data_IF_471368843142
#
_entry.id   IF_471368843142
#
_cell.length_a   1.000
_cell.length_b   1.000
_cell.length_c   1.000
_cell.angle_alpha   90.00
_cell.angle_beta   90.00
_cell.angle_gamma   90.00
#
_symmetry.space_group_name_H-M   'P 1'
#
loop_
_entity.id
_entity.type
_entity.pdbx_description
1 polymer ?
#
# COMPACT_ATOMS: atom_id res chain seq x y z
N UNK A 1 17.31 -14.47 -1.88
CA UNK A 1 16.32 -13.25 -1.40
C UNK A 1 16.78 -12.15 -1.85
N UNK A 2 15.81 -11.62 -2.96
CA UNK A 2 15.52 -10.67 -3.76
C UNK A 2 14.69 -9.50 -3.19
N UNK A 3 15.32 -8.21 -2.51
CA UNK A 3 14.54 -7.27 -2.17
C UNK A 3 14.19 -6.15 -3.78
N UNK A 4 13.17 -5.92 -3.78
CA UNK A 4 12.55 -5.14 -4.85
C UNK A 4 13.06 -3.90 -4.31
N UNK A 5 13.73 -2.78 -5.37
CA UNK A 5 14.07 -1.51 -4.85
C UNK A 5 13.19 -0.80 -5.39
N UNK A 6 12.69 0.26 -4.81
CA UNK A 6 12.07 1.43 -4.47
C UNK A 6 12.81 2.30 -4.73
N UNK A 7 12.64 2.65 -5.86
CA UNK A 7 13.37 4.44 -6.26
C UNK A 7 13.17 4.44 -7.71
N UNK A 8 12.37 5.77 -7.69
CA UNK A 8 12.38 6.95 -8.65
C UNK A 8 11.14 7.21 -9.56
N UNK A 9 10.41 8.29 -8.90
CA UNK A 9 9.95 9.21 -9.73
C UNK A 9 10.44 10.74 -9.40
N UNK A 10 11.61 11.43 -9.01
CA UNK A 10 12.01 12.85 -8.95
C UNK A 10 12.98 12.46 -10.72
N UNK A 11 11.95 13.05 -11.32
CA UNK A 11 13.04 13.16 -12.91
C UNK A 11 13.96 13.49 -13.08
N UNK A 12 15.28 12.21 -13.50
CA UNK A 12 16.09 12.66 -14.11
C UNK A 12 16.15 12.30 -15.61
N UNK A 13 16.16 13.11 -16.17
CA UNK A 13 16.89 12.99 -17.50
C UNK A 13 18.10 12.14 -18.35
N UNK A 14 17.21 11.00 -18.74
CA UNK A 14 18.39 9.94 -19.18
C UNK A 14 17.48 7.72 -19.51
N UNK A 15 17.55 8.46 -21.25
CA UNK A 15 17.92 6.96 -21.76
C UNK A 15 16.84 5.68 -21.38
N UNK A 16 16.05 5.60 -22.57
CA UNK A 16 15.21 4.65 -22.37
C UNK A 16 15.93 4.07 -23.42
N UNK A 17 16.01 2.42 -23.61
CA UNK A 17 16.34 1.88 -24.72
C UNK A 17 15.89 0.79 -24.95
N UNK A 18 15.18 -0.28 -25.19
CA UNK A 18 14.96 -1.49 -25.89
C UNK A 18 13.57 -2.47 -24.95
N UNK A 19 12.86 -2.35 -25.54
CA UNK A 19 12.05 -3.64 -25.21
C UNK A 19 12.08 -4.86 -25.59
N UNK A 20 11.67 -5.77 -24.98
CA UNK A 20 11.76 -7.20 -25.57
C UNK A 20 10.57 -7.69 -25.34
N UNK A 21 9.83 -8.28 -26.31
CA UNK A 21 8.58 -8.71 -26.02
C UNK A 21 8.66 -10.43 -26.16
N UNK A 22 8.14 -11.00 -25.26
CA UNK A 22 7.51 -12.19 -25.12
C UNK A 22 6.28 -12.53 -25.49
N UNK A 23 5.59 -13.40 -26.54
CA UNK A 23 4.98 -14.64 -25.74
C UNK A 23 5.09 -15.96 -26.14
N UNK A 24 5.11 -16.96 -24.27
CA UNK A 24 4.34 -18.52 -24.82
C UNK A 24 3.44 -18.97 -26.35
N UNK A 25 3.96 -20.24 -26.27
CA UNK A 25 2.64 -21.02 -26.45
C UNK A 25 2.97 -22.57 -25.89
N UNK A 26 2.08 -23.29 -24.75
CA UNK A 26 1.91 -24.08 -24.51
C UNK A 26 1.35 -25.01 -25.90
N UNK A 27 1.23 -26.44 -25.94
CA UNK A 27 0.53 -27.57 -26.70
C UNK A 27 0.51 -29.00 -26.09
N UNK A 28 -0.83 -29.17 -26.00
CA UNK A 28 -1.24 -30.27 -25.25
C UNK A 28 -1.24 -31.79 -26.13
N UNK A 29 -1.36 -32.64 -25.20
CA UNK A 29 -1.80 -34.18 -26.26
C UNK A 29 -2.62 -34.79 -24.58
N UNK A 30 -3.61 -35.06 -24.69
CA UNK A 30 -4.51 -36.39 -23.96
C UNK A 30 -4.53 -37.52 -24.59
N UNK A 31 -4.66 -38.52 -24.13
CA UNK A 31 -6.14 -39.46 -23.20
C UNK A 31 -6.07 -40.47 -23.43
N UNK A 32 -7.16 -41.90 -23.15
CA UNK A 32 -7.72 -42.27 -21.58
C UNK A 32 -7.38 -43.58 -21.74
N UNK A 33 -7.77 -44.48 -20.22
CA UNK A 33 -8.89 -45.52 -19.95
C UNK A 33 -9.57 -45.51 -18.81
N UNK A 34 -10.58 -46.27 -19.42
CA UNK A 34 -11.99 -46.26 -18.51
C UNK A 34 -12.17 -47.33 -18.15
N UNK A 35 -13.34 -46.98 -16.80
CA UNK A 35 -13.60 -47.92 -15.37
C UNK A 35 -13.83 -49.54 -15.86
N UNK A 36 -14.28 -49.66 -14.66
CA UNK A 36 -15.71 -50.15 -14.07
C UNK A 36 -15.84 -49.48 -12.73
N UNK A 37 -17.09 -49.64 -12.21
CA UNK A 37 -17.93 -49.21 -10.79
C UNK A 37 -17.87 -50.20 -9.85
N UNK A 38 -17.84 -50.04 -8.64
CA UNK A 38 -18.79 -51.09 -7.80
C UNK A 38 -19.51 -49.81 -6.49
N UNK A 39 -20.40 -50.03 -6.42
CA UNK A 39 -21.59 -49.74 -5.88
C UNK A 39 -21.62 -50.45 -3.91
N UNK A 40 -21.40 -49.47 -3.24
CA UNK A 40 -21.98 -49.79 -1.69
C UNK A 40 -22.54 -48.56 -0.87
N UNK A 41 -23.68 -48.92 -0.72
CA UNK A 41 -24.44 -48.08 0.27
C UNK A 41 -23.97 -48.14 1.66
N UNK A 42 -23.16 -46.81 2.45
CA UNK A 42 -23.21 -46.42 3.53
C UNK A 42 -23.80 -45.21 4.35
N UNK A 43 -24.67 -45.39 4.88
CA UNK A 43 -25.10 -44.30 5.20
C UNK A 43 -24.63 -42.79 6.38
N UNK A 44 -24.98 -41.92 5.18
CA UNK A 44 -24.30 -40.96 5.69
C UNK A 44 -25.05 -40.32 6.54
N UNK A 45 -24.90 -40.46 8.30
CA UNK A 45 -25.39 -39.66 9.18
C UNK A 45 -25.42 -38.56 8.71
N UNK A 46 -25.94 -37.20 9.36
CA UNK A 46 -25.28 -35.77 8.95
C UNK A 46 -24.14 -35.42 9.60
N UNK A 47 -22.91 -35.04 8.83
CA UNK A 47 -21.89 -34.97 9.60
C UNK A 47 -22.13 -33.55 9.58
N UNK A 48 -22.24 -33.07 10.77
CA UNK A 48 -21.66 -31.58 10.95
C UNK A 48 -20.49 -31.17 10.26
N UNK A 49 -20.80 -30.44 9.20
CA UNK A 49 -19.44 -30.13 8.65
C UNK A 49 -18.66 -29.21 9.62
N UNK A 50 -17.33 -30.17 10.10
CA UNK A 50 -16.60 -29.17 11.08
C UNK A 50 -16.45 -28.10 9.81
N UNK A 51 -17.12 -27.02 11.14
CA UNK A 51 -16.75 -25.32 10.31
C UNK A 51 -15.63 -25.27 10.17
N UNK A 52 -15.20 -24.31 9.05
CA UNK A 52 -13.47 -23.87 9.21
C UNK A 52 -12.87 -23.49 10.44
N UNK A 53 -11.84 -24.08 10.80
CA UNK A 53 -11.07 -23.73 11.99
C UNK A 53 -11.32 -21.93 12.02
N UNK A 54 -11.44 -21.56 13.04
CA UNK A 54 -12.25 -20.30 12.96
C UNK A 54 -10.50 -19.51 12.77
N UNK A 55 -9.54 -19.71 13.11
CA UNK A 55 -8.25 -19.30 12.92
C UNK A 55 -7.94 -19.21 11.51
N UNK A 56 -8.56 -20.01 10.61
CA UNK A 56 -8.28 -20.11 9.25
C UNK A 56 -9.22 -19.17 8.33
N UNK A 57 -10.27 -18.68 9.02
CA UNK A 57 -11.30 -17.62 8.67
C UNK A 57 -10.64 -16.42 9.03
N UNK A 58 -10.36 -16.32 10.19
CA UNK A 58 -9.29 -14.79 10.80
C UNK A 58 -7.73 -14.59 9.64
N UNK A 59 -7.04 -15.78 9.54
CA UNK A 59 -6.19 -15.82 8.31
C UNK A 59 -6.68 -15.56 6.49
N UNK A 60 -7.86 -15.29 6.03
CA UNK A 60 -8.44 -15.26 5.07
C UNK A 60 -8.84 -13.95 5.02
N UNK A 61 -9.20 -13.54 5.92
CA UNK A 61 -9.29 -11.71 5.83
C UNK A 61 -7.72 -11.47 5.57
N UNK A 62 -6.73 -11.86 6.35
CA UNK A 62 -5.63 -11.43 5.87
C UNK A 62 -5.09 -11.46 4.75
N UNK A 63 -5.36 -12.94 4.18
CA UNK A 63 -4.62 -13.02 3.15
C UNK A 63 -4.96 -12.01 1.74
N UNK A 64 -6.37 -12.24 1.68
CA UNK A 64 -7.35 -11.07 0.83
C UNK A 64 -6.42 -9.65 1.00
N UNK A 65 -6.33 -9.17 2.48
CA UNK A 65 -5.77 -7.94 2.20
C UNK A 65 -4.48 -7.90 1.61
N UNK A 66 -3.80 -8.84 1.87
CA UNK A 66 -2.00 -8.90 1.66
C UNK A 66 -2.40 -8.97 -0.15
N UNK A 67 -3.06 -9.36 -0.29
CA UNK A 67 -2.92 -9.62 -1.93
C UNK A 67 -3.30 -8.43 -2.45
N UNK A 68 -4.13 -7.89 -1.96
CA UNK A 68 -5.04 -6.26 -2.42
C UNK A 68 -3.69 -5.09 -2.11
N UNK A 69 -2.88 -5.62 -1.22
CA UNK A 69 -2.27 -4.24 -0.67
C UNK A 69 -1.32 -4.49 -1.31
N UNK A 70 -0.99 -5.81 -1.65
CA UNK A 70 0.89 -5.86 -2.51
C UNK A 70 0.41 -5.37 -4.03
N UNK A 71 0.10 -5.56 -4.45
CA UNK A 71 -0.97 -4.89 -5.87
C UNK A 71 -0.58 -3.85 -5.86
N UNK A 72 -1.40 -2.45 -5.03
CA UNK A 72 -1.36 -1.21 -4.53
C UNK A 72 0.23 -0.95 -4.31
N UNK A 73 0.95 -1.24 -3.47
CA UNK A 73 2.62 -1.09 -3.26
C UNK A 73 3.47 -0.59 -4.76
N UNK A 74 2.90 -1.41 -6.19
CA UNK A 74 3.42 -1.27 -7.45
C UNK A 74 3.94 0.57 -7.93
N UNK A 75 2.33 1.38 -7.15
CA UNK A 75 2.10 2.39 -8.06
C UNK A 75 3.16 3.48 -6.91
N UNK A 76 3.52 3.13 -5.66
CA UNK A 76 4.37 4.18 -5.11
C UNK A 76 3.48 4.58 -4.22
N UNK A 77 4.13 6.09 -3.49
CA UNK A 77 3.50 6.32 -2.59
C UNK A 77 2.60 8.04 -3.46
N UNK A 78 2.32 7.74 -4.11
CA UNK A 78 1.47 8.64 -4.64
C UNK A 78 -0.17 9.09 -4.21
N UNK A 79 -0.66 10.13 -4.17
CA UNK A 79 -1.85 10.55 -3.44
C UNK A 79 -2.88 9.70 -3.36
N UNK A 80 -2.98 9.73 -4.84
CA UNK A 80 -4.33 8.38 -4.78
C UNK A 80 -4.27 7.04 -4.26
N UNK A 81 -2.59 6.45 -4.67
CA UNK A 81 -2.31 5.20 -4.20
C UNK A 81 -2.39 4.97 -2.57
N UNK A 82 -1.98 6.34 -1.49
CA UNK A 82 -2.07 6.04 -0.66
C UNK A 82 -3.25 5.87 -0.05
N UNK A 83 -4.61 7.09 -0.97
CA UNK A 83 -6.02 6.90 -0.51
C UNK A 83 -6.72 5.42 -0.75
N UNK A 84 -6.04 4.93 -1.79
CA UNK A 84 -6.83 3.26 -2.44
C UNK A 84 -6.66 2.69 -0.84
N UNK A 85 -4.94 2.66 -0.99
CA UNK A 85 -4.31 1.68 0.21
C UNK A 85 -5.18 1.71 1.78
N UNK A 86 -5.57 3.51 2.09
CA UNK A 86 -6.58 3.76 3.03
C UNK A 86 -8.06 3.45 3.33
N UNK A 87 -8.37 3.26 2.54
CA UNK A 87 -9.59 2.61 1.80
C UNK A 87 -9.86 1.10 1.94
N UNK A 88 -8.60 0.02 1.41
CA UNK A 88 -8.50 -1.17 1.58
C UNK A 88 -8.60 -1.14 2.85
N UNK A 89 -7.80 -0.94 3.57
CA UNK A 89 -7.41 -1.07 5.43
C UNK A 89 -8.41 -0.54 5.96
N UNK A 90 -9.37 0.75 5.70
CA UNK A 90 -10.43 0.80 6.62
C UNK A 90 -11.51 -0.16 6.47
N UNK A 91 -11.84 -1.07 5.48
CA UNK A 91 -12.89 -1.77 5.16
C UNK A 91 -12.65 -3.24 5.51
N UNK A 92 -11.01 -3.42 5.21
CA UNK A 92 -10.26 -4.39 5.82
C UNK A 92 -10.37 -4.51 7.72
N UNK A 93 -10.15 -3.41 7.90
CA UNK A 93 -10.07 -2.98 10.04
C UNK A 93 -11.85 -3.27 10.61
N UNK A 94 -12.42 -3.08 8.95
CA UNK A 94 -13.53 -3.12 9.92
C UNK A 94 -14.74 -4.47 9.32
N UNK A 95 -14.23 -5.02 8.55
CA UNK A 95 -14.34 -6.54 8.40
C UNK A 95 -13.72 -7.71 9.32
N UNK A 96 -12.34 -7.46 9.55
CA UNK A 96 -12.26 -8.01 10.95
C UNK A 96 -12.87 -7.86 12.20
N UNK A 97 -13.37 -6.71 12.31
CA UNK A 97 -14.00 -6.32 13.58
C UNK A 97 -15.09 -7.22 13.94
N UNK A 98 -16.12 -6.92 12.86
CA UNK A 98 -17.01 -7.86 12.55
C UNK A 98 -16.67 -9.22 12.73
N UNK A 99 -16.39 -10.18 11.88
CA UNK A 99 -15.90 -11.17 11.98
C UNK A 99 -14.84 -11.36 13.28
N UNK A 100 -14.22 -10.97 14.47
CA UNK A 100 -13.79 -10.55 15.61
C UNK A 100 -15.37 -11.41 16.90
N UNK A 101 -16.30 -10.73 16.29
CA UNK A 101 -17.49 -10.67 17.12
C UNK A 101 -18.04 -12.45 17.20
N UNK A 102 -17.54 -12.64 15.91
CA UNK A 102 -17.86 -14.18 15.50
C UNK A 102 -17.10 -15.15 15.73
N UNK A 103 -16.00 -15.20 16.49
CA UNK A 103 -15.19 -15.71 16.71
C UNK A 103 -15.44 -16.28 18.13
N UNK A 104 -15.20 -17.72 18.61
CA UNK A 104 -14.68 -18.13 20.21
C UNK A 104 -13.69 -18.18 20.12
N UNK A 105 -12.46 -18.25 19.42
CA UNK A 105 -11.56 -18.61 19.37
C UNK A 105 -10.60 -18.03 20.06
N UNK A 106 -9.98 -17.96 21.10
CA UNK A 106 -9.30 -16.97 21.82
C UNK A 106 -7.74 -15.93 20.67
N UNK A 107 -7.23 -17.08 20.07
CA UNK A 107 -5.99 -17.06 19.46
C UNK A 107 -6.44 -16.74 17.77
N UNK A 108 -7.31 -16.67 17.71
CA UNK A 108 -8.26 -16.18 16.38
C UNK A 108 -8.66 -14.71 16.57
N UNK A 109 -8.91 -14.25 17.48
CA UNK A 109 -9.68 -12.97 17.83
C UNK A 109 -8.79 -11.84 18.18
N UNK A 110 -7.39 -12.63 18.84
CA UNK A 110 -6.05 -11.87 19.40
C UNK A 110 -5.08 -11.28 18.12
N UNK A 111 -5.06 -12.57 16.96
CA UNK A 111 -5.03 -12.08 15.85
C UNK A 111 -5.60 -11.04 14.97
N UNK A 112 -6.90 -11.11 15.17
CA UNK A 112 -7.54 -9.97 14.22
C UNK A 112 -7.68 -8.87 15.02
N UNK A 113 -7.48 -8.69 16.31
CA UNK A 113 -7.28 -7.66 17.65
C UNK A 113 -5.44 -6.69 16.89
N UNK A 114 -5.06 -7.42 17.29
CA UNK A 114 -3.41 -7.13 16.75
C UNK A 114 -3.33 -6.55 15.14
N UNK A 115 -4.37 -7.31 13.92
CA UNK A 115 -4.14 -7.06 12.70
C UNK A 115 -4.94 -5.37 12.44
N UNK A 116 -6.47 -5.48 13.18
CA UNK A 116 -6.75 -3.99 12.98
C UNK A 116 -6.08 -3.09 13.82
N UNK A 117 -5.75 -3.24 14.69
CA UNK A 117 -4.32 -2.39 15.60
C UNK A 117 -3.31 -1.91 14.40
N UNK A 118 -2.72 -2.81 13.56
CA UNK A 118 -1.85 -2.10 12.85
C UNK A 118 -2.53 -1.58 11.38
N UNK A 119 -3.42 -2.36 11.07
CA UNK A 119 -4.20 -1.48 9.85
C UNK A 119 -4.93 0.11 10.71
N UNK A 120 -5.29 0.65 11.76
CA UNK A 120 -5.58 1.82 12.08
C UNK A 120 -4.26 2.74 12.29
N UNK A 121 -2.96 2.33 13.32
CA UNK A 121 -1.92 2.52 12.85
C UNK A 121 -1.38 2.87 11.13
N UNK A 122 -1.81 2.18 10.37
CA UNK A 122 -1.30 2.58 9.28
C UNK A 122 -2.04 3.75 8.44
N UNK A 123 -3.58 3.82 8.98
CA UNK A 123 -4.56 4.49 8.22
C UNK A 123 -3.67 6.32 8.46
N UNK A 124 -3.58 6.08 10.35
CA UNK A 124 -3.53 7.34 10.65
C UNK A 124 -2.10 8.36 10.05
N UNK A 125 -1.05 7.12 9.92
CA UNK A 125 0.35 7.57 9.16
C UNK A 125 0.17 7.80 7.88
N UNK A 126 -0.96 7.33 6.78
CA UNK A 126 -1.08 7.67 5.74
C UNK A 126 -1.59 9.06 5.53
N UNK A 127 -2.91 9.13 6.35
CA UNK A 127 -3.46 10.23 6.42
C UNK A 127 -2.76 11.75 6.69
N UNK A 128 -1.81 11.59 7.64
CA UNK A 128 -0.54 12.36 7.85
C UNK A 128 0.36 12.83 6.80
N UNK A 129 0.26 11.98 6.18
CA UNK A 129 1.51 11.77 5.03
C UNK A 129 1.21 12.12 3.97
N UNK A 130 -0.27 12.02 3.70
CA UNK A 130 -1.20 12.71 2.55
C UNK A 130 -0.94 14.51 2.72
N UNK A 131 -1.30 14.80 4.25
CA UNK A 131 -1.05 16.09 5.00
C UNK A 131 0.16 17.08 3.98
N UNK A 132 1.26 15.96 4.58
CA UNK A 132 2.58 16.76 4.41
C UNK A 132 2.96 16.85 2.90
N UNK A 133 2.56 15.75 2.15
CA UNK A 133 2.82 15.08 0.36
C UNK A 133 1.89 16.92 0.03
N UNK A 134 0.50 17.17 0.46
CA UNK A 134 0.11 18.36 0.01
C UNK A 134 0.62 19.70 0.04
N UNK A 135 1.10 19.66 1.56
CA UNK A 135 2.01 21.07 2.03
C UNK A 135 3.65 21.29 1.43
N UNK A 136 4.13 20.39 0.81
CA UNK A 136 5.23 20.38 -0.26
C UNK A 136 4.74 20.81 -1.46
N UNK A 137 3.69 20.42 -1.99
CA UNK A 137 3.42 20.47 -3.25
C UNK A 137 2.69 21.83 -3.39
N UNK A 138 2.50 22.28 -2.37
CA UNK A 138 2.26 23.48 -2.09
C UNK A 138 2.71 24.68 -1.97
N UNK A 139 3.99 24.29 -1.36
CA UNK A 139 5.23 24.91 -1.28
C UNK A 139 6.08 25.10 -2.96
N UNK A 140 6.21 23.58 -3.40
CA UNK A 140 6.76 23.67 -4.69
C UNK A 140 5.71 24.81 -5.50
N UNK A 141 4.69 24.72 -5.44
CA UNK A 141 3.73 25.62 -7.18
C UNK A 141 4.00 27.34 -6.43
N UNK A 142 3.82 27.57 -5.29
CA UNK A 142 4.38 28.85 -4.66
C UNK A 142 5.89 29.12 -5.21
N UNK A 143 6.73 28.47 -4.73
CA UNK A 143 8.46 28.99 -5.30
C UNK A 143 8.40 28.59 -6.61
N UNK A 144 7.52 27.92 -7.80
CA UNK A 144 7.36 28.45 -8.94
C UNK A 144 6.56 30.00 -9.32
N UNK A 145 5.68 29.86 -8.59
CA UNK A 145 4.82 31.56 -9.19
C UNK A 145 6.01 32.59 -8.51
N UNK A 146 6.55 32.66 -7.08
CA UNK A 146 7.26 33.69 -6.84
C UNK A 146 8.55 33.45 -7.59
N UNK A 147 9.16 32.58 -8.18
CA UNK A 147 10.43 32.87 -9.11
C UNK A 147 9.89 32.99 -10.30
N UNK A 148 8.88 32.78 -10.90
CA UNK A 148 8.45 33.75 -12.26
C UNK A 148 8.22 35.39 -12.02
N UNK A 149 7.37 35.63 -10.70
CA UNK A 149 7.54 36.98 -10.24
C UNK A 149 8.81 37.72 -10.30
N UNK A 150 9.86 37.25 -9.31
CA UNK A 150 11.08 37.53 -9.18
C UNK A 150 11.44 38.27 -10.64
N UNK A 151 11.57 36.79 -11.29
CA UNK A 151 12.26 37.29 -13.10
C UNK A 151 11.39 38.72 -13.72
N UNK A 152 9.80 38.61 -12.87
CA UNK A 152 9.13 40.37 -13.76
C UNK A 152 9.70 41.42 -13.07
N UNK A 153 10.21 41.15 -12.06
CA UNK A 153 10.44 42.39 -10.86
C UNK A 153 11.83 43.63 -11.02
N UNK A 154 11.46 44.81 -10.90
CA UNK A 154 12.99 45.80 -11.15
C UNK A 154 14.19 45.29 -10.78
N UNK A 155 15.29 45.21 -10.61
CA UNK A 155 16.58 44.51 -10.00
C UNK A 155 16.60 45.41 -8.72
N UNK A 156 16.33 46.34 -8.47
CA UNK A 156 16.52 47.38 -7.20
C UNK A 156 15.47 46.36 -6.54
N UNK A 157 14.33 45.76 -6.51
CA UNK A 157 13.47 44.81 -5.48
C UNK A 157 13.75 43.50 -5.59
N UNK A 158 14.11 43.04 -6.58
CA UNK A 158 14.78 41.20 -7.02
C UNK A 158 15.74 41.03 -5.35
N UNK A 159 16.34 41.71 -4.70
CA UNK A 159 17.20 41.47 -3.21
C UNK A 159 15.94 40.73 -2.47
N UNK A 160 15.08 41.29 -2.03
CA UNK A 160 13.67 41.02 -1.13
C UNK A 160 12.92 40.10 -1.45
N UNK A 161 12.60 40.11 -2.85
CA UNK A 161 11.93 39.20 -2.77
C UNK A 161 12.62 37.44 -2.96
N UNK A 162 13.50 37.51 -3.71
CA UNK A 162 14.53 36.31 -3.56
C UNK A 162 14.84 36.07 -2.13
N UNK A 163 14.85 36.79 -1.07
CA UNK A 163 14.63 36.63 0.18
C UNK A 163 13.79 35.96 0.68
N UNK A 164 12.50 36.41 0.19
CA UNK A 164 11.33 35.32 0.64
C UNK A 164 11.32 34.33 -0.18
N UNK A 165 11.62 34.19 -1.64
CA UNK A 165 11.75 32.51 -2.49
C UNK A 165 12.43 31.81 -1.52
N UNK A 166 14.14 32.25 -1.04
CA UNK A 166 14.77 31.33 0.03
C UNK A 166 14.30 30.85 0.70
N UNK A 167 13.31 31.27 1.98
CA UNK A 167 12.66 30.72 2.95
C UNK A 167 11.16 30.36 2.74
N UNK A 168 10.90 30.17 1.35
CA UNK A 168 9.62 28.66 1.23
C UNK A 168 10.61 27.99 0.55
N UNK A 169 11.59 27.91 -0.12
CA UNK A 169 12.45 26.76 -0.63
C UNK A 169 13.52 26.13 0.74
N UNK A 170 13.75 26.85 1.59
CA UNK A 170 14.15 26.44 3.09
C UNK A 170 13.41 25.36 3.16
N UNK A 171 11.91 25.74 4.00
CA UNK A 171 10.85 25.45 3.81
C UNK A 171 10.31 23.69 3.47
N UNK A 172 9.86 24.02 2.17
CA UNK A 172 10.16 22.47 1.66
C UNK A 172 11.59 21.84 1.30
N UNK A 173 12.32 22.45 1.61
CA UNK A 173 13.31 20.76 1.62
C UNK A 173 13.74 20.90 3.08
N UNK A 174 13.32 21.34 4.11
CA UNK A 174 13.26 20.73 5.16
C UNK A 174 12.12 20.05 5.74
N UNK A 175 11.01 20.11 4.97
CA UNK A 175 9.98 18.65 5.49
C UNK A 175 10.11 17.41 3.92
N UNK A 176 10.72 18.41 3.31
CA UNK A 176 11.54 16.86 2.41
C UNK A 176 12.17 15.87 2.83
N UNK A 177 13.25 16.54 3.61
CA UNK A 177 14.65 15.92 4.15
C UNK A 177 14.05 15.32 5.68
N UNK A 178 13.12 16.14 6.05
CA UNK A 178 12.81 15.83 7.69
C UNK A 178 11.58 14.76 7.33
N UNK A 179 10.30 15.27 7.57
CA UNK A 179 9.26 15.14 8.19
C UNK A 179 8.78 14.04 7.14
N UNK A 180 8.71 14.60 5.95
CA UNK A 180 7.97 13.43 4.89
C UNK A 180 9.65 12.36 4.57
N UNK A 181 10.47 12.33 4.53
CA UNK A 181 11.55 11.15 4.32
C UNK A 181 10.83 10.37 5.56
N UNK A 182 10.70 11.01 7.32
CA UNK A 182 10.59 9.94 8.12
C UNK A 182 9.48 9.17 8.12
N UNK A 183 8.33 9.93 7.68
CA UNK A 183 6.62 9.22 7.22
C UNK A 183 6.88 8.52 6.33
N UNK A 184 7.70 7.82 5.33
CA UNK A 184 7.59 7.13 4.42
C UNK A 184 8.31 6.22 5.07
N UNK A 185 9.72 6.03 5.44
CA UNK A 185 10.14 5.21 6.51
C UNK A 185 9.27 4.19 7.02
N UNK A 186 8.01 5.28 7.73
CA UNK A 186 7.58 4.44 8.82
C UNK A 186 6.11 4.38 7.85
N UNK A 187 6.11 4.39 7.26
CA UNK A 187 5.14 3.52 6.13
C UNK A 187 5.41 2.37 5.65
N UNK A 188 6.67 2.18 5.33
CA UNK A 188 7.05 1.14 4.79
C UNK A 188 7.31 -0.37 5.84
N UNK A 189 7.61 0.75 6.95
CA UNK A 189 8.05 -0.34 8.08
C UNK A 189 6.52 -0.82 8.53
N UNK A 190 5.64 -0.21 8.88
CA UNK A 190 4.31 -1.06 8.95
C UNK A 190 3.93 -1.54 7.79
N UNK A 191 3.90 -1.02 6.32
CA UNK A 191 3.58 -2.34 5.35
C UNK A 191 4.13 -3.15 5.42
N UNK A 192 5.21 -3.10 5.45
CA UNK A 192 6.49 -4.61 6.18
C UNK A 192 5.34 -5.60 7.00
N UNK A 193 5.21 -4.57 8.22
CA UNK A 193 4.87 -5.45 9.34
C UNK A 193 3.41 -6.12 9.07
N UNK A 194 2.79 -5.19 8.41
CA UNK A 194 1.40 -5.86 8.26
C UNK A 194 1.57 -7.30 6.77
N UNK A 195 2.26 -6.81 5.81
CA UNK A 195 2.17 -8.25 4.82
C UNK A 195 2.99 -9.16 5.79
N UNK A 196 4.12 -9.07 6.66
CA UNK A 196 4.66 -10.17 7.72
C UNK A 196 3.82 -10.82 8.28
N UNK A 197 2.29 -10.44 9.13
CA UNK A 197 1.88 -10.91 10.27
C UNK A 197 1.47 -12.16 9.86
N UNK A 198 1.32 -13.22 11.23
CA UNK A 198 1.37 -14.10 11.37
C UNK A 198 0.78 -14.84 12.75
#
# INVERSE_FOLDING_TARGET
MHRPAFFYCIASFGLFLILAGCPNKDESVQVPTMTPAQEEASSEAPGVAAGEPQMNRALAVHREFVTAFSETLKDGDTEEALRERMDLADRTRLNGMMLRSDLSDPDAGAFLVRFTDLLQRYIDLAARHLVTLDEVSGLHARGKEMQARIAALPDKDKPQATKEFNAVVDRHNSLVQGLLAQERKDLEALGNELLELR
#
